data_IF_612800378158
#
_entry.id   IF_612800378158
#
_cell.length_a   1.000
_cell.length_b   1.000
_cell.length_c   1.000
_cell.angle_alpha   90.00
_cell.angle_beta   90.00
_cell.angle_gamma   90.00
#
_symmetry.space_group_name_H-M   'P 1'
#
loop_
_entity.id
_entity.type
_entity.pdbx_description
1 polymer ?
#
# COMPACT_ATOMS: atom_id res chain seq x y z
N UNK A 1 -9.70 -24.11 4.53
CA UNK A 1 -9.23 -24.67 5.89
C UNK A 1 -10.36 -24.13 6.59
N UNK A 2 -10.76 -22.60 7.09
CA UNK A 2 -10.98 -22.69 8.15
C UNK A 2 -12.93 -22.93 8.29
N UNK A 3 -13.62 -23.07 7.13
CA UNK A 3 -15.00 -24.01 6.99
C UNK A 3 -14.83 -25.15 7.72
N UNK A 4 -13.77 -26.27 7.68
CA UNK A 4 -13.50 -27.36 8.16
C UNK A 4 -13.77 -27.57 9.49
N UNK A 5 -12.93 -26.73 10.22
CA UNK A 5 -12.66 -25.98 11.78
C UNK A 5 -14.26 -25.96 12.88
N UNK A 6 -14.76 -24.92 11.68
CA UNK A 6 -16.27 -24.76 12.50
C UNK A 6 -17.37 -25.71 12.19
N UNK A 7 -17.26 -26.85 11.05
CA UNK A 7 -18.06 -27.79 11.37
C UNK A 7 -17.61 -29.09 12.62
N UNK A 8 -16.10 -29.09 12.10
CA UNK A 8 -15.48 -30.12 13.44
C UNK A 8 -16.06 -29.28 15.39
N UNK A 9 -16.15 -28.34 15.43
CA UNK A 9 -16.44 -27.76 16.32
C UNK A 9 -18.21 -28.03 16.70
N UNK A 10 -18.35 -27.61 15.61
CA UNK A 10 -20.47 -28.12 15.79
C UNK A 10 -20.70 -29.11 15.79
N UNK A 11 -20.03 -30.13 15.43
CA UNK A 11 -19.66 -31.36 15.35
C UNK A 11 -19.82 -32.14 17.14
N UNK A 12 -18.81 -31.52 17.75
CA UNK A 12 -17.82 -31.85 18.67
C UNK A 12 -19.21 -31.32 20.04
N UNK A 13 -18.89 -29.90 20.04
CA UNK A 13 -20.83 -29.18 20.57
C UNK A 13 -21.92 -29.32 20.96
N UNK A 14 -22.24 -30.20 19.46
CA UNK A 14 -23.84 -31.36 19.28
C UNK A 14 -23.51 -32.73 20.40
N UNK A 15 -22.54 -33.19 20.02
CA UNK A 15 -21.98 -34.52 20.69
C UNK A 15 -21.89 -34.48 22.32
N UNK A 16 -21.15 -33.47 22.71
CA UNK A 16 -21.08 -33.09 24.19
C UNK A 16 -22.90 -32.48 25.10
N UNK A 17 -23.37 -32.30 24.14
CA UNK A 17 -24.71 -31.56 24.48
C UNK A 17 -25.80 -32.54 24.75
N UNK A 18 -25.70 -33.75 23.76
CA UNK A 18 -26.49 -35.29 23.36
C UNK A 18 -25.76 -35.90 25.04
N UNK A 19 -24.72 -36.22 25.17
CA UNK A 19 -24.30 -36.71 26.74
C UNK A 19 -24.69 -36.28 27.73
N UNK A 20 -24.21 -34.56 27.91
CA UNK A 20 -24.93 -34.02 28.75
C UNK A 20 -26.64 -34.11 29.39
N UNK A 21 -27.15 -34.24 27.88
CA UNK A 21 -28.89 -34.44 27.97
C UNK A 21 -29.21 -36.17 28.21
N UNK A 22 -28.40 -36.62 28.02
CA UNK A 22 -28.47 -38.19 28.09
C UNK A 22 -28.38 -38.61 29.78
N UNK A 23 -27.09 -38.18 30.30
CA UNK A 23 -26.41 -38.17 31.85
C UNK A 23 -27.49 -37.69 32.55
N UNK A 24 -28.26 -36.59 32.28
CA UNK A 24 -29.82 -35.83 33.14
C UNK A 24 -30.54 -36.45 32.81
N UNK A 25 -31.27 -37.51 32.18
CA UNK A 25 -32.46 -38.25 31.96
C UNK A 25 -32.04 -39.97 32.60
N UNK A 26 -31.33 -40.27 33.44
CA UNK A 26 -31.00 -41.12 34.35
C UNK A 26 -31.97 -40.88 35.78
N UNK A 27 -32.77 -41.10 35.86
CA UNK A 27 -33.44 -41.14 37.24
C UNK A 27 -32.52 -41.96 38.67
N UNK A 28 -31.19 -42.36 37.96
CA UNK A 28 -31.05 -43.16 39.57
C UNK A 28 -29.19 -43.01 39.41
N UNK A 29 -29.35 -41.79 38.73
CA UNK A 29 -27.65 -41.18 39.02
C UNK A 29 -27.74 -40.18 39.81
N UNK A 30 -28.86 -39.11 40.16
CA UNK A 30 -28.84 -38.23 41.70
C UNK A 30 -28.80 -39.03 42.71
N UNK A 31 -29.61 -40.37 42.84
CA UNK A 31 -30.02 -41.17 44.13
C UNK A 31 -28.40 -41.76 44.22
N UNK A 32 -27.31 -42.15 43.66
CA UNK A 32 -26.22 -42.56 43.77
C UNK A 32 -24.97 -41.40 44.20
N UNK A 33 -25.19 -40.35 44.17
CA UNK A 33 -24.71 -39.25 44.36
C UNK A 33 -24.90 -38.49 45.89
N UNK A 34 -26.05 -38.78 46.29
CA UNK A 34 -26.44 -38.24 47.28
C UNK A 34 -26.42 -38.77 48.65
N UNK A 35 -26.06 -40.20 48.42
CA UNK A 35 -25.67 -41.56 49.52
C UNK A 35 -24.46 -41.46 49.78
N UNK A 36 -23.27 -40.34 48.65
CA UNK A 36 -21.82 -40.79 49.06
C UNK A 36 -21.49 -39.08 49.56
N UNK A 37 -22.07 -37.76 49.13
CA UNK A 37 -21.52 -36.96 49.30
C UNK A 37 -22.77 -35.84 50.02
N UNK A 38 -22.66 -35.32 50.95
CA UNK A 38 -23.49 -34.45 52.13
C UNK A 38 -24.12 -33.20 51.38
N UNK A 39 -25.91 -33.03 51.23
CA UNK A 39 -26.05 -31.82 50.50
C UNK A 39 -25.29 -30.93 50.49
N UNK A 40 -24.22 -30.62 51.18
CA UNK A 40 -23.42 -29.59 51.18
C UNK A 40 -22.74 -28.99 49.19
N UNK A 41 -22.42 -30.42 48.83
CA UNK A 41 -21.12 -30.12 48.06
C UNK A 41 -21.85 -30.22 46.32
N UNK A 42 -23.48 -30.13 46.51
CA UNK A 42 -23.98 -30.20 45.20
C UNK A 42 -24.14 -28.94 44.91
N UNK A 43 -24.65 -28.14 45.87
CA UNK A 43 -24.28 -26.31 45.44
C UNK A 43 -23.23 -26.00 44.92
N UNK A 44 -22.28 -25.94 45.60
CA UNK A 44 -20.66 -26.11 45.24
C UNK A 44 -20.37 -26.29 43.39
N UNK A 45 -20.47 -27.92 43.25
CA UNK A 45 -20.71 -27.79 41.72
C UNK A 45 -21.53 -27.23 41.14
N UNK A 46 -22.30 -27.20 41.06
CA UNK A 46 -23.61 -26.21 39.79
C UNK A 46 -23.26 -24.85 39.83
N UNK A 47 -22.63 -24.17 41.27
CA UNK A 47 -22.16 -22.63 41.10
C UNK A 47 -20.63 -22.79 39.94
N UNK A 48 -20.13 -23.72 40.59
CA UNK A 48 -18.57 -24.06 40.11
C UNK A 48 -19.00 -23.92 38.63
N UNK A 49 -20.08 -24.63 38.18
CA UNK A 49 -20.14 -25.04 36.45
C UNK A 49 -20.77 -23.91 36.37
N UNK A 50 -21.49 -23.32 36.86
CA UNK A 50 -22.36 -21.98 36.12
C UNK A 50 -21.58 -20.95 35.91
N UNK A 51 -21.01 -20.45 37.07
CA UNK A 51 -19.36 -19.76 36.89
C UNK A 51 -18.62 -19.64 35.83
N UNK A 52 -17.71 -21.10 35.83
CA UNK A 52 -16.92 -21.51 34.16
C UNK A 52 -18.26 -21.49 32.98
N UNK A 53 -18.79 -21.75 32.72
CA UNK A 53 -20.05 -21.21 31.36
C UNK A 53 -20.10 -19.72 31.43
N UNK A 54 -20.07 -19.25 32.36
CA UNK A 54 -20.05 -17.61 32.79
C UNK A 54 -18.90 -17.02 32.09
N UNK A 55 -17.65 -17.59 32.57
CA UNK A 55 -16.16 -17.09 32.50
C UNK A 55 -16.18 -17.92 31.08
N UNK A 56 -16.32 -18.43 30.61
CA UNK A 56 -16.25 -18.81 28.82
C UNK A 56 -16.82 -18.33 28.26
N UNK A 57 -17.87 -17.66 28.72
CA UNK A 57 -18.81 -16.87 27.63
C UNK A 57 -18.37 -15.37 27.69
N UNK A 58 -17.59 -14.93 28.63
CA UNK A 58 -17.06 -13.75 28.92
C UNK A 58 -15.40 -13.56 28.12
N UNK A 59 -14.95 -15.13 27.70
CA UNK A 59 -13.43 -14.81 27.26
C UNK A 59 -14.32 -15.19 25.24
N UNK A 60 -15.24 -15.10 25.21
CA UNK A 60 -15.45 -15.47 23.79
C UNK A 60 -15.07 -13.66 23.23
N UNK A 61 -13.85 -13.30 22.79
CA UNK A 61 -13.47 -12.08 22.46
C UNK A 61 -14.96 -12.04 21.19
N UNK A 62 -15.72 -11.22 21.39
CA UNK A 62 -16.52 -10.85 20.05
C UNK A 62 -15.69 -10.43 19.17
N UNK A 63 -14.92 -11.04 18.49
CA UNK A 63 -14.42 -10.66 17.00
C UNK A 63 -15.15 -9.62 16.66
N UNK A 64 -15.15 -8.86 17.03
CA UNK A 64 -16.04 -6.96 16.17
C UNK A 64 -15.76 -7.38 14.76
N UNK A 65 -16.56 -7.92 13.77
CA UNK A 65 -16.45 -7.77 12.66
C UNK A 65 -16.06 -6.52 12.26
N UNK A 66 -14.81 -5.87 12.61
CA UNK A 66 -14.07 -4.61 12.12
C UNK A 66 -15.06 -4.60 10.64
N UNK A 67 -15.96 -3.31 10.50
CA UNK A 67 -16.79 -3.21 9.80
C UNK A 67 -15.71 -2.95 8.62
N UNK A 68 -15.54 -3.22 7.65
CA UNK A 68 -14.99 -3.35 6.26
C UNK A 68 -14.89 -1.24 6.59
N UNK A 69 -13.56 -0.75 6.30
CA UNK A 69 -13.64 0.75 6.47
C UNK A 69 -14.36 0.89 5.19
N UNK A 70 -14.94 2.11 4.97
CA UNK A 70 -15.68 2.90 3.86
C UNK A 70 -14.20 3.60 3.26
N UNK A 71 -15.20 4.06 2.04
CA UNK A 71 -14.26 4.90 1.47
C UNK A 71 -13.34 6.02 1.75
N UNK A 72 -13.98 6.55 2.35
CA UNK A 72 -13.46 8.22 2.95
C UNK A 72 -12.07 7.63 4.00
N UNK A 73 -12.11 6.70 4.74
CA UNK A 73 -10.95 5.68 5.41
C UNK A 73 -9.90 5.49 4.67
N UNK A 74 -10.27 4.56 3.93
CA UNK A 74 -9.33 4.10 2.87
C UNK A 74 -8.56 5.69 2.76
N UNK A 75 -9.18 6.49 2.06
CA UNK A 75 -8.76 7.79 1.03
C UNK A 75 -7.77 8.38 2.06
N UNK A 76 -8.77 8.59 3.33
CA UNK A 76 -8.37 9.71 3.87
C UNK A 76 -6.42 9.43 4.51
N UNK A 77 -6.42 7.78 5.27
CA UNK A 77 -5.29 7.14 5.05
C UNK A 77 -4.00 7.24 4.50
N UNK A 78 -4.97 7.14 2.58
CA UNK A 78 -3.59 6.51 1.78
C UNK A 78 -2.97 8.60 1.51
N UNK A 79 -3.79 9.19 1.61
CA UNK A 79 -3.51 10.81 1.65
C UNK A 79 -2.47 11.32 2.91
N UNK A 80 -3.16 10.73 4.22
CA UNK A 80 -1.98 11.07 4.97
C UNK A 80 -0.94 10.16 5.37
N UNK A 81 -0.60 9.27 4.66
CA UNK A 81 0.79 8.21 4.34
C UNK A 81 1.68 9.56 2.94
N UNK A 82 0.68 9.87 2.16
CA UNK A 82 1.79 11.30 1.57
C UNK A 82 2.03 12.74 2.09
N UNK A 83 0.89 12.71 2.70
CA UNK A 83 1.35 14.08 3.75
C UNK A 83 2.19 14.42 4.70
N UNK A 84 2.31 13.13 5.05
CA UNK A 84 3.97 12.62 5.83
C UNK A 84 5.26 12.30 5.27
N UNK A 85 5.28 12.68 4.07
CA UNK A 85 6.98 12.29 3.54
C UNK A 85 7.50 12.80 3.85
N UNK A 86 8.88 12.81 4.24
CA UNK A 86 9.99 13.74 4.30
C UNK A 86 11.02 12.68 4.22
N UNK A 87 11.51 12.07 3.28
CA UNK A 87 12.48 11.30 3.33
C UNK A 87 13.37 11.73 2.00
N UNK A 88 14.42 10.56 2.04
CA UNK A 88 15.97 10.90 1.15
C UNK A 88 15.74 8.94 0.79
N UNK A 89 16.28 9.42 -0.73
CA UNK A 89 16.45 7.39 -1.02
C UNK A 89 17.65 7.90 -2.03
N UNK A 90 18.62 6.67 -2.02
CA UNK A 90 19.04 6.34 -3.06
C UNK A 90 19.22 4.61 -3.82
N UNK A 91 19.12 4.59 -4.90
CA UNK A 91 19.08 3.33 -5.27
C UNK A 91 19.27 3.06 -6.42
N UNK A 92 18.87 2.33 -7.38
CA UNK A 92 19.37 2.21 -8.81
C UNK A 92 17.35 1.51 -9.51
N UNK A 93 17.92 2.27 -10.50
CA UNK A 93 16.26 2.40 -11.79
C UNK A 93 17.28 1.64 -12.93
N UNK A 94 16.48 0.43 -12.81
CA UNK A 94 17.19 -0.66 -14.42
C UNK A 94 16.47 -1.08 -14.65
N UNK A 95 16.06 -1.00 -16.31
CA UNK A 95 15.22 -1.18 -17.37
C UNK A 95 15.75 -2.62 -18.12
N UNK A 96 15.14 -3.82 -17.75
CA UNK A 96 14.87 -5.18 -18.54
C UNK A 96 14.51 -4.85 -19.66
N UNK A 97 15.00 -5.43 -20.78
CA UNK A 97 14.42 -5.70 -21.93
C UNK A 97 14.11 -7.25 -22.11
N UNK A 98 12.69 -7.20 -22.91
CA UNK A 98 12.53 -8.74 -23.24
C UNK A 98 13.66 -9.54 -23.57
N UNK A 99 14.58 -9.22 -24.09
CA UNK A 99 15.77 -10.57 -24.69
C UNK A 99 16.57 -10.30 -23.47
N UNK A 100 16.38 -10.15 -22.14
CA UNK A 100 16.94 -9.94 -20.62
C UNK A 100 18.07 -8.75 -20.60
N UNK A 101 18.86 -8.25 -22.20
CA UNK A 101 19.31 -6.92 -21.89
C UNK A 101 19.11 -6.17 -20.66
N UNK A 102 19.54 -5.69 -19.76
CA UNK A 102 19.89 -4.32 -18.89
C UNK A 102 20.63 -3.51 -19.06
N UNK A 103 19.81 -2.28 -18.69
CA UNK A 103 20.14 -0.86 -18.74
C UNK A 103 19.72 -0.09 -17.18
N UNK A 104 21.08 0.29 -16.53
CA UNK A 104 20.87 0.80 -14.87
C UNK A 104 22.10 1.78 -15.02
N UNK A 105 20.55 2.65 -14.26
CA UNK A 105 20.87 4.22 -13.43
C UNK A 105 20.81 4.12 -12.28
N UNK A 106 21.71 5.17 -11.72
CA UNK A 106 21.87 5.74 -10.57
C UNK A 106 20.19 6.36 -10.20
N UNK A 107 19.87 6.46 -8.90
CA UNK A 107 18.81 6.94 -8.57
C UNK A 107 18.78 7.79 -7.36
N UNK A 108 18.59 9.39 -7.32
CA UNK A 108 18.87 9.89 -5.97
C UNK A 108 17.16 10.33 -5.99
N UNK A 109 16.42 10.42 -4.70
CA UNK A 109 15.13 10.50 -4.49
C UNK A 109 15.32 11.84 -3.09
N UNK A 110 14.40 13.12 -3.49
CA UNK A 110 13.68 13.22 -2.45
C UNK A 110 12.12 13.76 -2.21
N UNK A 111 11.83 13.52 -0.74
CA UNK A 111 10.35 13.79 -1.28
C UNK A 111 10.09 14.63 0.30
N UNK A 112 9.01 15.71 -0.04
CA UNK A 112 8.58 15.86 1.85
C UNK A 112 7.23 16.74 1.15
N UNK A 113 6.46 16.60 1.89
CA UNK A 113 4.93 17.48 2.04
C UNK A 113 5.49 19.07 3.00
N UNK A 114 5.02 19.69 1.86
CA UNK A 114 5.34 21.12 2.69
C UNK A 114 3.70 21.68 3.21
N UNK A 115 3.62 23.35 3.48
CA UNK A 115 2.43 23.93 3.36
C UNK A 115 1.79 24.24 1.99
N UNK A 116 1.90 23.65 1.41
CA UNK A 116 1.81 24.62 -0.61
C UNK A 116 1.48 22.89 -0.53
N UNK A 117 1.61 21.83 -0.53
CA UNK A 117 1.49 20.45 -0.90
C UNK A 117 3.52 19.37 -1.14
N UNK A 118 3.04 18.77 -2.15
CA UNK A 118 4.15 17.47 -2.06
C UNK A 118 5.34 18.00 -3.02
N UNK A 119 6.65 17.94 -2.77
CA UNK A 119 7.68 17.98 -3.68
C UNK A 119 8.53 16.86 -3.29
N UNK A 120 8.42 16.41 -4.80
CA UNK A 120 9.71 15.13 -5.10
C UNK A 120 10.75 15.18 -6.36
N UNK A 121 12.14 15.52 -5.70
CA UNK A 121 13.21 15.97 -6.69
C UNK A 121 13.76 14.58 -6.53
N UNK A 122 13.94 14.17 -7.96
CA UNK A 122 14.60 12.90 -8.49
C UNK A 122 16.27 13.64 -9.49
N UNK A 123 16.98 12.30 -9.00
CA UNK A 123 18.16 12.89 -10.31
C UNK A 123 18.32 11.28 -10.18
N UNK A 124 18.37 10.59 -12.00
CA UNK A 124 18.87 9.47 -12.23
C UNK A 124 19.71 9.80 -13.47
N UNK A 125 20.99 9.30 -13.14
CA UNK A 125 21.94 9.27 -14.04
C UNK A 125 22.11 7.89 -14.60
N UNK A 126 22.53 8.36 -15.83
CA UNK A 126 23.00 6.71 -16.73
C UNK A 126 24.49 6.51 -17.07
N UNK A 127 24.12 5.17 -17.56
CA UNK A 127 25.93 4.74 -17.29
C UNK A 127 26.74 5.57 -18.68
N UNK A 128 26.11 6.45 -19.59
CA UNK A 128 27.62 7.15 -20.25
C UNK A 128 27.18 8.95 -19.26
N UNK A 129 27.15 8.79 -17.72
CA UNK A 129 26.92 9.93 -16.97
C UNK A 129 25.79 11.21 -17.53
N UNK A 130 25.20 10.98 -18.51
CA UNK A 130 23.96 11.15 -18.67
C UNK A 130 22.89 11.68 -17.42
N UNK A 131 22.58 12.86 -17.56
CA UNK A 131 21.07 13.08 -15.98
C UNK A 131 20.21 13.70 -16.18
N UNK A 132 19.13 13.02 -15.78
CA UNK A 132 18.19 14.17 -16.25
C UNK A 132 17.25 13.94 -14.10
N UNK A 133 16.69 14.83 -14.21
CA UNK A 133 16.81 15.80 -13.08
C UNK A 133 15.07 16.26 -13.13
N UNK A 134 14.49 16.26 -12.11
CA UNK A 134 13.03 16.21 -12.17
C UNK A 134 12.43 16.39 -10.80
N UNK A 135 11.92 18.13 -11.08
CA UNK A 135 11.36 18.36 -9.83
C UNK A 135 9.95 18.13 -10.30
N UNK A 136 8.71 17.44 -9.46
CA UNK A 136 7.55 17.58 -9.25
C UNK A 136 6.69 17.98 -8.18
N UNK A 137 5.84 19.14 -8.40
CA UNK A 137 5.24 19.77 -7.70
C UNK A 137 3.67 19.52 -7.31
N UNK A 138 3.15 18.92 -6.20
CA UNK A 138 1.70 18.43 -6.36
C UNK A 138 1.24 19.88 -5.37
N UNK A 139 0.08 20.46 -5.57
CA UNK A 139 -0.53 21.32 -4.54
C UNK A 139 -1.23 20.62 -3.66
N UNK A 140 -1.59 21.17 -2.44
CA UNK A 140 -2.80 20.49 -1.48
C UNK A 140 -3.63 20.13 -2.07
N UNK A 141 -4.34 20.86 -3.10
CA UNK A 141 -5.77 20.29 -4.56
C UNK A 141 -5.59 19.44 -5.36
N UNK A 142 -4.04 18.90 -4.93
CA UNK A 142 -4.14 17.46 -6.24
C UNK A 142 -3.42 18.02 -7.75
N UNK A 143 -3.27 19.35 -7.81
CA UNK A 143 -2.48 20.01 -8.93
C UNK A 143 -1.30 20.12 -9.33
N UNK A 144 -0.48 19.09 -10.19
CA UNK A 144 0.81 18.67 -10.39
C UNK A 144 1.07 19.90 -11.64
N UNK A 145 2.28 19.73 -11.18
CA UNK A 145 3.36 20.85 -12.43
C UNK A 145 4.44 19.88 -11.96
N UNK A 146 5.70 19.67 -13.67
CA UNK A 146 6.49 18.95 -13.30
C UNK A 146 7.52 20.10 -13.94
N UNK A 147 9.00 20.39 -13.54
CA UNK A 147 10.14 21.13 -14.04
C UNK A 147 11.09 20.11 -14.32
N UNK A 148 11.80 20.41 -15.33
CA UNK A 148 12.76 18.78 -15.56
C UNK A 148 14.38 19.75 -16.13
N UNK A 149 15.09 18.96 -15.97
CA UNK A 149 16.73 19.46 -16.88
C UNK A 149 16.81 17.84 -17.33
N UNK A 150 16.76 17.97 -19.01
CA UNK A 150 16.75 16.60 -19.59
C UNK A 150 18.74 16.67 -20.06
N UNK A 151 18.82 15.17 -20.46
CA UNK A 151 19.88 15.17 -21.04
C UNK A 151 20.58 16.35 -21.95
N UNK A 152 21.46 17.08 -22.14
CA UNK A 152 21.91 18.50 -22.91
C UNK A 152 21.55 19.43 -22.58
N UNK A 153 20.74 19.56 -21.89
CA UNK A 153 20.23 21.16 -21.09
C UNK A 153 20.72 21.83 -20.48
N UNK A 154 20.79 23.01 -20.30
CA UNK A 154 21.45 23.74 -18.94
C UNK A 154 20.82 24.34 -18.21
N UNK A 155 19.17 24.37 -18.28
CA UNK A 155 18.54 24.77 -17.09
C UNK A 155 17.53 24.00 -17.05
N UNK A 156 16.55 24.34 -15.85
CA UNK A 156 15.19 23.43 -15.71
C UNK A 156 14.41 23.80 -16.35
N UNK A 157 13.17 23.43 -17.17
CA UNK A 157 12.16 24.09 -17.98
C UNK A 157 10.95 23.55 -17.09
N UNK A 158 9.81 24.00 -17.15
CA UNK A 158 8.33 23.45 -16.98
C UNK A 158 8.05 22.50 -18.22
N UNK A 159 7.70 21.31 -17.69
CA UNK A 159 8.16 20.09 -18.52
C UNK A 159 6.40 19.99 -18.83
N UNK A 160 6.10 20.25 -20.57
CA UNK A 160 4.80 20.11 -21.12
C UNK A 160 3.94 19.28 -21.23
N UNK A 161 3.12 18.72 -20.74
CA UNK A 161 1.65 18.19 -20.47
C UNK A 161 1.86 16.97 -21.42
N UNK A 162 2.42 17.12 -22.67
CA UNK A 162 2.17 15.93 -23.45
C UNK A 162 3.58 15.23 -23.59
N UNK A 163 4.42 15.65 -23.22
CA UNK A 163 5.83 14.60 -22.13
C UNK A 163 5.93 14.20 -21.21
N UNK A 164 4.56 14.59 -20.58
CA UNK A 164 4.29 13.95 -18.38
C UNK A 164 4.76 12.14 -19.22
N UNK A 165 3.95 11.48 -19.73
CA UNK A 165 3.98 10.03 -20.11
C UNK A 165 4.85 9.53 -20.94
N UNK A 166 5.98 10.81 -21.40
CA UNK A 166 7.45 10.18 -22.12
C UNK A 166 8.19 9.29 -21.14
N UNK A 167 8.60 8.31 -21.12
CA UNK A 167 9.56 7.42 -20.91
C UNK A 167 10.67 8.01 -20.32
N UNK A 168 10.34 8.10 -18.47
CA UNK A 168 11.92 8.34 -18.17
C UNK A 168 12.90 7.46 -18.13
N UNK A 169 13.89 8.74 -18.13
CA UNK A 169 15.45 7.37 -18.83
C UNK A 169 15.00 6.53 -19.64
N UNK A 170 14.54 6.20 -20.41
CA UNK A 170 13.74 5.08 -21.18
C UNK A 170 13.63 3.95 -20.46
N UNK A 171 12.90 4.03 -19.11
CA UNK A 171 12.03 3.23 -18.89
C UNK A 171 11.07 2.77 -18.93
N UNK A 172 10.49 2.13 -18.46
CA UNK A 172 8.35 1.80 -18.04
C UNK A 172 7.81 2.99 -17.00
N UNK A 173 8.88 3.45 -16.30
CA UNK A 173 8.12 4.50 -15.44
C UNK A 173 8.22 5.54 -16.94
N UNK A 174 7.36 7.14 -16.21
CA UNK A 174 7.32 8.20 -17.09
C UNK A 174 7.53 9.06 -15.81
N UNK A 175 7.40 10.48 -16.45
CA UNK A 175 7.96 11.67 -15.40
C UNK A 175 6.46 11.64 -14.67
N UNK A 176 5.30 11.51 -15.34
CA UNK A 176 4.13 11.32 -14.11
C UNK A 176 4.44 10.79 -12.76
N UNK A 177 4.92 9.30 -13.09
CA UNK A 177 4.39 7.75 -12.15
C UNK A 177 5.31 8.24 -10.72
N UNK A 178 5.93 9.28 -10.75
CA UNK A 178 7.17 9.72 -9.49
C UNK A 178 6.23 10.39 -8.49
N UNK A 179 4.94 10.49 -8.71
CA UNK A 179 3.78 10.71 -7.73
C UNK A 179 2.12 10.12 -7.76
N UNK A 180 2.13 10.16 -6.93
CA UNK A 180 0.77 9.24 -6.21
C UNK A 180 -0.71 10.32 -6.79
N UNK A 181 -0.87 10.89 -7.59
CA UNK A 181 -1.72 11.92 -7.46
C UNK A 181 -3.27 11.43 -7.49
N UNK A 182 -3.55 10.59 -7.96
CA UNK A 182 -4.89 9.63 -7.84
C UNK A 182 -5.59 9.62 -7.09
N UNK A 183 -5.22 9.71 -5.84
CA UNK A 183 -5.61 9.68 -4.56
C UNK A 183 -6.15 11.20 -4.24
N UNK A 184 -6.12 12.08 -4.36
CA UNK A 184 -6.27 13.50 -4.50
C UNK A 184 -7.36 13.58 -5.32
N UNK A 185 -7.67 13.01 -6.85
CA UNK A 185 -8.71 13.07 -8.04
C UNK A 185 -10.14 12.47 -6.94
N UNK A 186 -11.06 13.27 -7.62
CA UNK A 186 -12.38 13.30 -7.21
C UNK A 186 -13.31 12.27 -7.01
N UNK A 187 -13.21 11.84 -8.18
CA UNK A 187 -14.09 10.80 -8.39
C UNK A 187 -13.17 8.84 -7.64
N UNK A 188 -13.53 8.66 -6.73
CA UNK A 188 -13.04 7.42 -6.16
C UNK A 188 -14.20 6.77 -6.31
N UNK A 189 -13.82 5.09 -6.33
CA UNK A 189 -15.06 4.20 -6.18
C UNK A 189 -14.01 3.06 -5.31
N UNK A 190 -14.83 2.18 -3.53
CA UNK A 190 -14.06 1.10 -3.11
C UNK A 190 -14.69 0.00 -3.94
N UNK A 191 -13.60 -0.76 -4.43
CA UNK A 191 -14.41 -1.98 -4.95
C UNK A 191 -14.24 -2.67 -4.10
N UNK A 192 -15.07 -4.37 -4.55
CA UNK A 192 -15.00 -5.69 -3.38
C UNK A 192 -13.06 -5.33 -3.18
N UNK A 193 -13.28 -5.92 -1.83
CA UNK A 193 -11.67 -6.65 -1.26
C UNK A 193 -11.61 -7.34 -2.29
N UNK A 194 -10.26 -7.90 -2.52
CA UNK A 194 -9.56 -8.49 -3.43
C UNK A 194 -8.09 -8.93 -2.51
N UNK A 195 -7.89 -10.43 -2.94
CA UNK A 195 -6.10 -11.02 -2.62
C UNK A 195 -5.45 -10.18 -3.72
N UNK A 196 -4.18 -10.14 -3.22
CA UNK A 196 -2.87 -9.72 -4.40
C UNK A 196 -1.94 -11.20 -3.68
N UNK A 197 -1.76 -11.74 -4.41
CA UNK A 197 -0.63 -13.33 -3.95
C UNK A 197 -1.31 -13.70 -2.72
N UNK A 198 -0.76 -13.30 -1.57
CA UNK A 198 -0.99 -13.72 0.05
C UNK A 198 -2.05 -12.43 0.52
N UNK A 199 -1.35 -10.85 0.53
CA UNK A 199 -2.09 -10.25 0.81
C UNK A 199 -3.89 -9.97 0.62
N UNK A 200 -4.38 -9.69 1.89
CA UNK A 200 -5.93 -9.06 2.00
C UNK A 200 -6.05 -8.08 1.47
N UNK A 201 -6.84 -7.36 0.21
CA UNK A 201 -6.00 -5.74 0.25
C UNK A 201 -7.75 -4.91 0.00
N UNK A 202 -7.66 -3.65 0.16
CA UNK A 202 -9.05 -3.26 -0.55
C UNK A 202 -8.68 -2.82 -1.81
N UNK A 203 -9.56 -2.51 -2.55
CA UNK A 203 -9.26 -1.92 -3.81
C UNK A 203 -10.18 -0.92 -3.94
N UNK A 204 -8.79 0.34 -4.46
CA UNK A 204 -9.49 1.37 -4.96
C UNK A 204 -9.40 2.05 -6.38
N UNK A 205 -10.59 2.19 -6.77
CA UNK A 205 -10.22 3.01 -8.39
C UNK A 205 -10.44 3.98 -8.46
N UNK A 206 -9.91 5.22 -8.70
CA UNK A 206 -9.69 6.78 -8.76
C UNK A 206 -9.54 6.26 -10.24
N UNK A 207 -11.06 7.74 -10.82
CA UNK A 207 -11.09 8.18 -12.53
C UNK A 207 -10.88 8.99 -12.21
N UNK A 208 -10.02 9.88 -13.16
CA UNK A 208 -9.64 11.24 -13.97
C UNK A 208 -10.69 11.83 -14.06
N UNK A 209 -10.74 13.04 -13.97
CA UNK A 209 -11.84 13.96 -14.63
C UNK A 209 -11.25 15.10 -15.58
N UNK A 210 -11.89 15.89 -16.40
CA UNK A 210 -11.37 17.33 -17.23
C UNK A 210 -10.71 18.01 -16.46
N UNK A 211 -10.85 18.11 -15.01
CA UNK A 211 -10.01 19.18 -14.28
C UNK A 211 -9.10 18.82 -13.40
N UNK A 212 -8.33 17.14 -13.57
CA UNK A 212 -7.32 15.96 -13.95
C UNK A 212 -6.70 16.43 -14.72
N UNK A 213 -4.93 17.19 -14.40
CA UNK A 213 -4.23 17.18 -15.30
C UNK A 213 -3.36 16.01 -15.46
N UNK A 214 -4.14 14.56 -16.31
CA UNK A 214 -2.94 13.25 -15.82
C UNK A 214 -3.15 12.61 -17.27
N UNK A 215 -2.32 12.14 -18.03
CA UNK A 215 -2.42 10.89 -19.16
C UNK A 215 -3.09 9.52 -18.33
N UNK A 216 -3.58 9.90 -16.90
CA UNK A 216 -4.49 8.10 -17.06
C UNK A 216 -5.88 9.02 -16.85
N UNK A 217 -6.44 7.93 -17.33
CA UNK A 217 -8.35 7.66 -17.24
C UNK A 217 -8.58 7.52 -16.10
N UNK A 218 -8.14 5.90 -15.57
CA UNK A 218 -8.18 5.80 -13.96
C UNK A 218 -6.74 4.67 -13.76
N UNK A 219 -6.89 4.64 -12.26
CA UNK A 219 -5.77 3.63 -11.48
C UNK A 219 -6.71 3.22 -10.73
N UNK A 220 -6.26 1.76 -10.74
CA UNK A 220 -6.90 0.89 -9.64
C UNK A 220 -5.89 1.03 -8.65
N UNK A 221 -5.76 0.70 -7.08
CA UNK A 221 -4.52 0.70 -6.52
C UNK A 221 -5.40 -0.79 -5.39
N UNK A 222 -4.80 -1.63 -5.08
CA UNK A 222 -4.67 -3.09 -4.11
C UNK A 222 -4.35 -2.18 -2.74
N UNK A 223 -4.50 -2.41 -1.76
CA UNK A 223 -3.99 -1.17 -0.87
C UNK A 223 -3.79 -2.25 0.43
N UNK A 224 -3.18 -2.96 0.60
CA UNK A 224 -2.71 -4.04 1.76
C UNK A 224 -3.67 -3.43 3.37
N UNK A 225 -4.28 -4.34 3.44
CA UNK A 225 -5.60 -4.52 5.08
C UNK A 225 -4.59 -3.71 6.10
N UNK A 226 -3.96 -4.31 5.92
CA UNK A 226 -2.94 -4.08 7.80
C UNK A 226 -2.38 -2.98 7.31
N UNK A 227 -1.98 -2.55 6.25
CA UNK A 227 -0.90 -1.10 6.57
C UNK A 227 -1.49 -0.23 5.24
N UNK A 228 -2.44 -0.19 4.64
CA UNK A 228 -2.96 0.74 4.06
C UNK A 228 -1.84 1.22 2.64
N UNK A 229 -0.89 0.73 2.40
CA UNK A 229 -0.13 1.07 1.77
C UNK A 229 -0.22 0.04 0.48
N UNK A 230 0.02 0.82 -0.60
CA UNK A 230 -0.33 0.08 -2.14
C UNK A 230 0.95 -1.20 -2.35
N UNK A 231 0.42 -2.46 -3.06
CA UNK A 231 1.18 -3.84 -3.13
C UNK A 231 1.55 -3.68 -4.67
N UNK A 232 0.03 -3.40 -5.35
CA UNK A 232 0.13 -3.53 -6.72
C UNK A 232 -0.88 -2.51 -6.98
N UNK A 233 -0.74 -1.96 -8.22
CA UNK A 233 -1.18 -0.35 -9.00
C UNK A 233 -1.28 -0.79 -9.91
N UNK A 234 -2.32 -0.44 -10.90
CA UNK A 234 -2.63 -0.45 -12.41
C UNK A 234 -3.60 0.12 -12.93
N UNK A 235 -3.09 1.20 -13.37
CA UNK A 235 -3.26 2.62 -13.95
C UNK A 235 -3.31 2.06 -16.03
N UNK A 236 -4.45 2.95 -16.29
CA UNK A 236 -5.12 2.96 -17.89
C UNK A 236 -4.93 4.21 -18.18
N UNK A 237 -4.25 4.33 -19.57
CA UNK A 237 -3.47 5.04 -19.70
C UNK A 237 -4.98 6.04 -20.86
N UNK A 238 -5.16 7.26 -20.94
CA UNK A 238 -6.56 7.87 -21.39
C UNK A 238 -6.16 7.78 -23.54
N UNK A 239 -7.27 7.27 -23.63
CA UNK A 239 -7.25 7.91 -25.06
C UNK A 239 -6.64 5.83 -25.78
N UNK A 240 -6.22 5.05 -25.40
CA UNK A 240 -5.34 3.71 -25.56
C UNK A 240 -6.32 3.16 -24.74
N UNK A 241 -6.01 3.34 -23.77
CA UNK A 241 -6.90 2.17 -22.78
C UNK A 241 -5.95 1.08 -22.21
N UNK A 242 -4.53 1.57 -23.06
CA UNK A 242 -3.08 0.57 -22.32
C UNK A 242 -2.97 0.31 -21.07
N UNK A 243 -2.81 -0.44 -20.55
CA UNK A 243 -2.69 -0.56 -18.84
C UNK A 243 -0.56 -0.66 -18.74
N UNK A 244 -0.30 -0.02 -17.51
CA UNK A 244 0.75 0.17 -16.81
C UNK A 244 0.74 -0.20 -15.19
N UNK A 245 1.29 -1.51 -15.27
CA UNK A 245 1.28 -1.96 -13.67
C UNK A 245 2.38 -1.67 -12.78
N UNK A 246 2.16 -1.60 -11.67
CA UNK A 246 3.14 -1.38 -10.66
C UNK A 246 3.15 -2.65 -9.68
N UNK A 247 4.12 -3.03 -9.25
CA UNK A 247 4.41 -4.01 -8.32
C UNK A 247 5.10 -3.33 -7.51
N UNK A 248 5.01 -3.37 -5.66
CA UNK A 248 6.07 -2.99 -4.74
C UNK A 248 5.81 -3.94 -3.49
N UNK A 249 7.21 -4.18 -3.65
CA UNK A 249 8.48 -5.51 -2.67
C UNK A 249 9.41 -4.84 -1.70
N UNK A 250 9.25 -5.24 -1.01
CA UNK A 250 10.00 -5.19 0.49
C UNK A 250 9.72 -4.64 1.43
N UNK A 251 7.80 -4.69 1.53
CA UNK A 251 7.79 -3.59 2.61
C UNK A 251 8.48 -3.26 3.72
N UNK A 252 8.96 -1.85 4.35
CA UNK A 252 9.24 -1.70 5.43
C UNK A 252 8.89 -0.13 6.19
N UNK A 253 9.22 -0.13 7.49
CA UNK A 253 8.82 1.24 8.06
C UNK A 253 10.00 1.68 8.14
N UNK A 254 10.00 3.25 7.27
CA UNK A 254 10.96 4.37 7.51
C UNK A 254 10.63 5.54 7.74
N UNK A 255 11.37 5.92 8.60
CA UNK A 255 10.92 7.16 9.91
C UNK A 255 9.44 7.20 10.57
N UNK A 256 8.91 5.84 10.84
CA UNK A 256 7.70 5.81 11.07
C UNK A 256 6.45 5.27 9.72
N UNK A 257 7.04 5.62 8.33
CA UNK A 257 6.20 5.73 7.49
C UNK A 257 6.25 4.29 6.44
N UNK A 258 5.48 3.66 6.16
CA UNK A 258 5.58 2.34 5.36
C UNK A 258 5.94 3.07 3.88
N UNK A 259 7.07 2.22 3.44
CA UNK A 259 7.89 2.44 1.89
C UNK A 259 7.63 1.24 1.19
N UNK A 260 8.21 0.43 0.16
CA UNK A 260 8.55 0.03 -0.47
C UNK A 260 10.01 -0.14 -0.96
N UNK A 261 10.91 -1.17 -0.69
CA UNK A 261 12.05 -1.35 -1.75
C UNK A 261 12.54 -1.45 -2.62
N UNK A 262 11.46 -2.37 -3.22
CA UNK A 262 11.43 -2.14 -4.96
C UNK A 262 9.71 -1.69 -5.50
N UNK A 263 10.23 -1.62 -6.44
CA UNK A 263 9.12 -1.14 -7.32
C UNK A 263 9.12 -1.58 -9.09
N UNK A 264 8.43 -2.37 -9.74
CA UNK A 264 8.53 -2.86 -10.49
C UNK A 264 7.48 -2.21 -11.23
N UNK A 265 8.10 -1.52 -12.79
CA UNK A 265 6.80 -1.04 -13.64
C UNK A 265 6.72 -1.64 -15.00
N UNK A 266 5.75 -2.21 -15.56
CA UNK A 266 5.22 -2.92 -16.94
C UNK A 266 4.34 -2.01 -17.39
N UNK A 267 4.85 -2.22 -18.54
CA UNK A 267 3.62 -1.79 -19.93
C UNK A 267 3.32 -2.91 -20.21
N UNK A 268 1.90 -2.70 -20.56
CA UNK A 268 0.99 -3.99 -21.46
C UNK A 268 1.36 -4.11 -22.67
N UNK A 269 1.94 -5.25 -23.52
CA UNK A 269 2.06 -5.29 -24.97
C UNK A 269 3.69 -5.01 -24.98
N UNK A 270 4.60 -4.22 -24.16
CA UNK A 270 5.80 -4.40 -23.98
C UNK A 270 6.61 -5.47 -23.58
N UNK A 271 7.65 -5.67 -24.04
CA UNK A 271 8.10 -7.07 -23.52
C UNK A 271 9.06 -6.04 -22.54
N UNK A 272 9.55 -7.31 -20.97
CA UNK A 272 10.42 -6.30 -20.46
C UNK A 272 10.03 -6.04 -19.17
N UNK A 273 10.34 -4.96 -18.55
CA UNK A 273 10.10 -4.47 -17.01
C UNK A 273 11.12 -3.54 -17.01
N UNK A 274 10.67 -2.46 -15.98
CA UNK A 274 11.51 -1.59 -15.19
C UNK A 274 11.69 -1.89 -13.64
N UNK A 275 12.81 -1.32 -13.09
CA UNK A 275 12.84 -2.05 -11.49
C UNK A 275 13.46 -0.42 -10.93
N UNK A 276 12.71 0.03 -9.97
CA UNK A 276 13.13 1.28 -9.16
C UNK A 276 13.41 -0.22 -7.36
N UNK A 277 15.00 -0.40 -7.38
CA UNK A 277 15.31 -0.29 -6.05
C UNK A 277 15.97 0.45 -5.22
N UNK A 278 15.41 0.35 -4.05
CA UNK A 278 15.54 1.36 -3.07
C UNK A 278 16.76 0.69 -1.95
N UNK A 279 18.24 1.53 -2.23
CA UNK A 279 19.35 0.78 -1.31
C UNK A 279 19.77 1.21 -0.05
N UNK A 280 19.64 2.90 0.01
CA UNK A 280 19.69 3.24 0.83
C UNK A 280 18.97 4.26 1.14
N UNK A 281 18.75 5.38 2.34
CA UNK A 281 17.38 6.08 2.73
C UNK A 281 17.28 6.48 4.19
N UNK A 282 16.98 7.60 4.57
CA UNK A 282 16.32 7.72 5.55
C UNK A 282 14.63 8.74 5.59
N UNK A 283 14.20 8.36 6.67
CA UNK A 283 12.79 8.98 6.55
C UNK A 283 13.15 10.38 7.80
N UNK A 284 12.22 11.30 7.92
CA UNK A 284 12.45 12.05 8.58
C UNK A 284 13.87 12.74 8.52
N UNK A 285 14.01 13.17 7.40
CA UNK A 285 14.91 13.86 6.63
C UNK A 285 15.41 15.01 6.76
N UNK A 286 14.16 16.10 7.69
CA UNK A 286 14.39 17.40 8.08
C UNK A 286 14.64 17.98 6.64
N UNK A 287 14.27 17.43 5.36
CA UNK A 287 14.41 18.30 4.18
C UNK A 287 13.48 20.06 3.74
N UNK A 288 14.70 21.13 3.72
CA UNK A 288 14.10 22.04 3.49
C UNK A 288 13.26 22.58 1.95
N UNK A 289 13.04 23.77 1.72
CA UNK A 289 12.71 24.44 0.28
C UNK A 289 14.07 24.17 -0.46
N UNK A 290 15.27 24.60 0.20
CA UNK A 290 16.58 24.46 -0.47
C UNK A 290 17.22 23.30 -1.18
N UNK A 291 16.27 21.77 -0.49
CA UNK A 291 16.77 20.58 -1.15
C UNK A 291 15.88 20.00 -2.04
N UNK A 292 14.78 21.24 -2.47
CA UNK A 292 14.20 21.10 -3.98
C UNK A 292 14.08 22.19 -5.06
N UNK A 293 15.46 22.42 -5.13
CA UNK A 293 16.06 23.52 -6.25
C UNK A 293 17.00 22.64 -6.91
N UNK A 294 16.00 22.76 -7.81
CA UNK A 294 16.34 22.00 -9.72
C UNK A 294 17.45 23.10 -10.39
N UNK A 295 17.28 23.63 -9.76
CA UNK A 295 18.26 24.72 -10.48
C UNK A 295 19.81 24.55 -10.59
N UNK A 296 19.93 23.52 -9.12
CA UNK A 296 21.32 23.56 -8.77
C UNK A 296 22.03 21.94 -9.97
N UNK A 297 20.96 21.52 -10.66
CA UNK A 297 21.36 20.53 -11.44
C UNK A 297 21.75 20.81 -13.44
N UNK A 298 20.97 21.88 -13.60
CA UNK A 298 21.73 22.36 -15.03
C UNK A 298 23.06 23.08 -14.74
N UNK A 299 23.49 23.49 -14.03
CA UNK A 299 24.70 24.39 -13.42
C UNK A 299 26.33 24.04 -14.09
N UNK A 300 26.21 22.52 -13.17
CA UNK A 300 27.16 21.89 -13.67
C UNK A 300 28.00 21.47 -14.67
N UNK A 301 28.09 22.03 -16.06
CA UNK A 301 28.64 22.05 -16.88
C UNK A 301 29.91 22.71 -17.66
N UNK A 302 30.48 23.61 -16.34
CA UNK A 302 31.72 24.10 -16.47
C UNK A 302 32.48 24.20 -15.01
N UNK A 303 33.22 23.11 -14.81
CA UNK A 303 34.24 22.90 -13.86
C UNK A 303 35.12 22.37 -14.88
N UNK A 304 35.95 23.31 -15.04
CA UNK A 304 37.11 23.06 -16.26
C UNK A 304 38.07 22.64 -14.79
#
# INVERSE_FOLDING_TARGET
>A
MVLYGLWLYKYAYMTFLRHVVMLSRRRNFGRYLESRWGNCAFGTIQASVALLVLLLSLVHPWRAFAANPDLETVLTASRQRIEKLDYRSTGRLTRVEGNGKRTSYKFVGKARWFSDGLRVLCEITGPGSEKTSLLVHMSVSGHVTIEAVLPGEKAASVLPFERWNDPLAGTDFSFEDMIESQFFWKNQELLAPEKYGTRDCFVLKSKSDSQDRTYYDSVTSWLDHGILFPVHVLKTLRGTGQQKEFIYYGLRQVGGAWSATQVEAKLQGKPGSSILVIEGGSGNANLGSKDFDISQFGAQGEMK
#
